data_IF_540414863822
#
_entry.id   IF_540414863822
#
_cell.length_a   1.000
_cell.length_b   1.000
_cell.length_c   1.000
_cell.angle_alpha   90.00
_cell.angle_beta   90.00
_cell.angle_gamma   90.00
#
_symmetry.space_group_name_H-M   'P 1'
#
loop_
_entity.id
_entity.type
_entity.pdbx_description
1 polymer ?
#
# COMPACT_ATOMS: atom_id res chain seq x y z
N UNK A 1 -37.47 -64.02 19.60
CA UNK A 1 -37.62 -62.77 20.29
C UNK A 1 -36.22 -62.24 20.41
N UNK A 2 -35.31 -63.53 20.06
CA UNK A 2 -33.93 -62.66 20.04
C UNK A 2 -33.17 -62.26 18.75
N UNK A 3 -33.83 -62.27 17.71
CA UNK A 3 -32.66 -62.25 16.32
C UNK A 3 -33.33 -60.34 16.10
N UNK A 4 -33.85 -59.62 17.03
CA UNK A 4 -33.64 -58.07 16.33
C UNK A 4 -33.20 -57.44 16.89
N UNK A 5 -32.62 -57.87 18.60
CA UNK A 5 -31.34 -56.65 18.46
C UNK A 5 -30.21 -56.52 18.27
N UNK A 6 -29.90 -57.68 17.59
CA UNK A 6 -28.51 -57.20 16.18
C UNK A 6 -28.21 -56.59 14.91
N UNK A 7 -29.54 -55.63 15.24
CA UNK A 7 -29.34 -55.46 13.73
C UNK A 7 -29.57 -54.07 14.41
N UNK A 8 -29.34 -53.34 15.69
CA UNK A 8 -29.58 -51.43 16.12
C UNK A 8 -27.65 -51.65 16.64
N UNK A 9 -26.94 -52.55 16.62
CA UNK A 9 -25.48 -51.48 16.14
C UNK A 9 -25.47 -51.30 14.83
N UNK A 10 -26.39 -50.59 14.27
CA UNK A 10 -25.78 -50.04 12.75
C UNK A 10 -24.24 -48.56 13.55
N UNK A 11 -23.53 -49.38 13.06
CA UNK A 11 -22.55 -48.28 13.09
C UNK A 11 -22.56 -47.11 12.56
N UNK A 12 -22.36 -46.32 13.69
CA UNK A 12 -22.66 -44.30 12.76
C UNK A 12 -21.45 -44.55 12.05
N UNK A 13 -21.01 -44.94 11.11
CA UNK A 13 -20.57 -44.17 10.00
C UNK A 13 -19.58 -42.92 10.28
N UNK A 14 -19.13 -42.54 10.52
CA UNK A 14 -18.42 -41.25 10.79
C UNK A 14 -18.24 -40.59 9.29
N UNK A 15 -19.01 -39.44 8.80
CA UNK A 15 -18.51 -39.21 7.47
C UNK A 15 -17.40 -37.88 8.14
N UNK A 16 -16.39 -37.80 7.23
CA UNK A 16 -15.36 -37.46 7.58
C UNK A 16 -15.17 -36.00 5.92
N UNK A 17 -14.95 -34.85 6.35
CA UNK A 17 -14.86 -33.81 5.15
C UNK A 17 -13.33 -33.05 5.44
N UNK A 18 -12.97 -33.69 4.16
CA UNK A 18 -11.37 -32.73 4.07
C UNK A 18 -11.35 -31.50 3.20
N UNK A 19 -11.71 -30.05 3.97
CA UNK A 19 -11.28 -29.25 2.74
C UNK A 19 -9.96 -28.53 3.17
N UNK A 20 -9.56 -28.02 1.30
CA UNK A 20 -8.29 -28.08 1.02
C UNK A 20 -8.19 -26.97 0.71
N UNK A 21 -8.04 -25.52 0.76
CA UNK A 21 -8.23 -24.09 -0.07
C UNK A 21 -6.71 -24.00 -0.14
N UNK A 22 -6.57 -23.52 -1.83
CA UNK A 22 -5.31 -23.53 -2.46
C UNK A 22 -5.62 -22.15 -3.09
N UNK A 23 -4.65 -20.90 -2.13
CA UNK A 23 -4.50 -19.62 -2.69
C UNK A 23 -3.50 -19.51 -3.67
N UNK A 24 -3.50 -18.46 -4.39
CA UNK A 24 -2.52 -18.05 -5.72
C UNK A 24 -2.31 -19.31 -6.67
N UNK A 25 -3.61 -19.99 -6.78
CA UNK A 25 -3.16 -20.94 -7.89
C UNK A 25 -2.23 -20.76 -9.50
N UNK A 26 -2.43 -19.20 -9.82
CA UNK A 26 -2.01 -19.13 -10.89
C UNK A 26 -0.65 -19.14 -10.95
N UNK A 27 0.28 -18.85 -9.93
CA UNK A 27 1.51 -19.26 -9.13
C UNK A 27 2.35 -20.59 -9.37
N UNK A 28 1.35 -21.41 -8.97
CA UNK A 28 1.86 -23.16 -9.70
C UNK A 28 2.40 -23.20 -11.29
N UNK A 29 3.64 -23.67 -10.39
CA UNK A 29 4.75 -23.26 -11.89
C UNK A 29 4.45 -24.17 -13.00
N UNK A 30 4.98 -23.59 -14.13
CA UNK A 30 5.06 -23.99 -15.03
C UNK A 30 5.03 -25.80 -15.13
N UNK A 31 4.57 -26.58 -15.80
CA UNK A 31 4.90 -27.93 -15.23
C UNK A 31 3.96 -28.97 -14.36
N UNK A 32 3.56 -28.08 -13.28
CA UNK A 32 2.89 -28.14 -12.26
C UNK A 32 1.53 -28.64 -12.73
N UNK A 33 1.01 -28.16 -13.57
CA UNK A 33 -0.74 -28.27 -14.13
C UNK A 33 -1.19 -29.50 -13.89
N UNK A 34 -0.57 -30.26 -13.88
CA UNK A 34 -0.96 -32.29 -13.92
C UNK A 34 -1.33 -32.38 -12.40
N UNK A 35 -0.90 -31.82 -11.62
CA UNK A 35 -1.01 -31.67 -9.95
C UNK A 35 -2.50 -31.13 -9.27
N UNK A 36 -2.59 -30.58 -10.07
CA UNK A 36 -4.33 -29.56 -10.01
C UNK A 36 -4.99 -30.64 -10.79
N UNK A 37 -5.22 -30.70 -11.79
CA UNK A 37 -5.81 -31.85 -12.51
C UNK A 37 -6.13 -33.11 -11.56
N UNK A 38 -4.97 -33.82 -11.14
CA UNK A 38 -5.13 -34.96 -10.32
C UNK A 38 -6.00 -34.61 -9.16
N UNK A 39 -5.37 -33.68 -8.43
CA UNK A 39 -6.14 -33.35 -7.19
C UNK A 39 -8.03 -32.95 -7.36
N UNK A 40 -8.29 -32.49 -8.63
CA UNK A 40 -9.66 -32.16 -8.84
C UNK A 40 -10.18 -33.70 -9.21
N UNK A 41 -9.23 -34.26 -9.92
CA UNK A 41 -10.42 -35.37 -9.77
C UNK A 41 -10.02 -36.47 -8.64
N UNK A 42 -9.44 -36.55 -7.67
CA UNK A 42 -9.48 -37.16 -6.81
C UNK A 42 -10.63 -36.53 -5.86
N UNK A 43 -10.59 -35.04 -5.86
CA UNK A 43 -11.70 -35.12 -5.38
C UNK A 43 -13.57 -35.37 -5.28
N UNK A 44 -13.09 -35.72 -6.98
CA UNK A 44 -14.47 -36.15 -7.86
C UNK A 44 -14.29 -37.90 -7.61
N UNK A 45 -13.75 -38.59 -7.86
CA UNK A 45 -13.01 -40.35 -8.00
C UNK A 45 -13.32 -40.81 -6.67
N UNK A 46 -13.53 -40.30 -5.83
CA UNK A 46 -13.67 -41.10 -4.49
C UNK A 46 -14.86 -42.03 -4.70
N UNK A 47 -15.06 -43.22 -5.43
CA UNK A 47 -15.91 -44.26 -4.79
C UNK A 47 -14.79 -45.34 -3.50
N UNK A 48 -15.57 -44.43 -2.86
CA UNK A 48 -14.55 -44.70 -0.96
C UNK A 48 -14.28 -45.62 -0.62
N UNK A 49 -14.75 -47.08 -1.12
CA UNK A 49 -14.54 -48.82 -1.36
C UNK A 49 -13.08 -49.12 -1.88
N UNK A 50 -12.77 -47.89 -2.88
CA UNK A 50 -11.41 -48.50 -3.81
C UNK A 50 -10.09 -48.23 -2.89
N UNK A 51 -9.93 -47.16 -1.89
CA UNK A 51 -9.02 -47.29 -1.25
C UNK A 51 -9.20 -47.19 0.47
N UNK A 52 -10.11 -48.07 0.86
CA UNK A 52 -10.36 -47.76 1.90
C UNK A 52 -10.79 -46.29 2.98
N UNK A 53 -11.05 -45.76 2.40
CA UNK A 53 -11.49 -44.63 2.72
C UNK A 53 -13.24 -44.73 2.56
N UNK A 54 -13.89 -45.40 3.55
CA UNK A 54 -15.28 -45.22 3.15
C UNK A 54 -15.94 -43.79 4.24
N UNK A 55 -16.37 -42.95 3.61
CA UNK A 55 -16.78 -42.14 4.44
C UNK A 55 -16.05 -40.81 4.35
N UNK A 56 -15.16 -40.53 3.64
CA UNK A 56 -14.23 -39.45 3.50
C UNK A 56 -14.84 -38.69 2.14
N UNK A 57 -14.62 -37.56 2.07
CA UNK A 57 -14.91 -36.37 1.33
C UNK A 57 -14.53 -35.27 0.94
N UNK A 58 -13.52 -35.36 0.00
CA UNK A 58 -12.28 -33.95 -0.58
C UNK A 58 -12.99 -32.71 -0.97
N UNK A 59 -13.11 -31.70 -0.75
CA UNK A 59 -13.47 -30.63 -0.99
C UNK A 59 -12.20 -29.56 -1.28
N UNK A 60 -12.11 -29.18 -2.69
CA UNK A 60 -10.88 -28.43 -3.02
C UNK A 60 -11.66 -26.51 -3.19
N UNK A 61 -10.89 -25.78 -2.47
CA UNK A 61 -11.30 -24.44 -2.85
C UNK A 61 -10.14 -23.89 -3.64
N UNK A 62 -10.12 -23.42 -4.98
CA UNK A 62 -9.25 -23.09 -5.63
C UNK A 62 -9.23 -21.26 -5.57
N UNK A 63 -8.56 -20.20 -4.82
CA UNK A 63 -8.70 -18.82 -5.37
C UNK A 63 -7.73 -18.60 -6.10
N UNK A 64 -7.66 -17.54 -6.84
CA UNK A 64 -6.55 -17.61 -8.09
C UNK A 64 -7.19 -15.66 -8.52
N UNK A 65 -6.79 -14.98 -8.92
CA UNK A 65 -6.44 -13.70 -9.76
C UNK A 65 -7.51 -13.85 -11.16
N UNK A 66 -6.78 -14.79 -11.49
CA UNK A 66 -7.78 -15.36 -12.44
C UNK A 66 -8.63 -16.20 -12.91
N UNK A 67 -10.08 -15.68 -14.07
CA UNK A 67 -11.02 -16.25 -13.85
C UNK A 67 -10.89 -17.91 -14.22
N UNK A 68 -9.85 -18.05 -15.55
CA UNK A 68 -9.89 -19.29 -16.22
C UNK A 68 -8.56 -20.04 -15.60
N UNK A 69 -8.93 -21.03 -15.38
CA UNK A 69 -8.36 -22.18 -14.28
C UNK A 69 -8.08 -23.00 -15.22
N UNK A 70 -7.30 -22.57 -16.61
CA UNK A 70 -6.28 -23.80 -17.50
C UNK A 70 -6.31 -25.15 -17.28
N UNK A 71 -5.47 -24.96 -16.08
CA UNK A 71 -5.65 -26.33 -15.47
C UNK A 71 -6.08 -27.40 -15.06
N UNK A 72 -7.74 -26.79 -14.51
CA UNK A 72 -8.41 -27.64 -14.23
C UNK A 72 -9.53 -27.88 -15.19
N UNK A 73 -10.31 -28.66 -15.37
CA UNK A 73 -11.85 -29.01 -16.41
C UNK A 73 -12.85 -28.26 -15.68
N UNK A 74 -13.42 -27.40 -17.02
CA UNK A 74 -14.06 -26.45 -16.06
C UNK A 74 -15.50 -27.08 -15.50
N UNK A 75 -15.81 -28.51 -16.14
CA UNK A 75 -16.44 -29.40 -15.82
C UNK A 75 -16.70 -29.85 -14.56
N UNK A 76 -15.70 -29.72 -13.93
CA UNK A 76 -15.46 -29.94 -12.38
C UNK A 76 -15.33 -28.83 -11.32
N UNK A 77 -15.71 -27.62 -12.18
CA UNK A 77 -15.11 -26.28 -11.08
C UNK A 77 -17.04 -25.85 -11.02
N UNK A 78 -16.94 -25.13 -9.64
CA UNK A 78 -18.17 -24.26 -9.45
C UNK A 78 -17.19 -22.91 -9.49
N UNK A 79 -17.70 -21.79 -10.46
CA UNK A 79 -17.50 -20.96 -10.09
C UNK A 79 -17.83 -19.79 -9.19
N UNK A 80 -17.06 -19.14 -8.18
CA UNK A 80 -17.52 -18.27 -7.36
C UNK A 80 -16.74 -16.75 -7.37
N UNK A 81 -17.36 -15.72 -8.19
CA UNK A 81 -16.62 -14.73 -8.95
C UNK A 81 -17.08 -13.93 -7.47
N UNK A 82 -16.00 -13.29 -7.12
CA UNK A 82 -15.68 -11.68 -6.31
C UNK A 82 -15.63 -10.84 -7.26
N UNK A 83 -16.88 -10.00 -6.59
CA UNK A 83 -17.14 -8.46 -7.99
C UNK A 83 -16.16 -7.29 -6.94
N UNK A 84 -15.77 -6.25 -7.58
CA UNK A 84 -15.27 -5.33 -7.07
C UNK A 84 -16.39 -4.61 -5.84
N UNK A 85 -15.48 -4.27 -5.33
CA UNK A 85 -16.42 -3.21 -3.88
C UNK A 85 -17.47 -1.98 -4.67
N UNK A 86 -18.18 -1.76 -4.02
CA UNK A 86 -19.09 -0.31 -4.66
C UNK A 86 -18.39 0.69 -3.44
N UNK A 87 -19.05 2.08 -4.38
CA UNK A 87 -18.15 3.13 -3.75
C UNK A 87 -19.12 2.89 -2.24
N UNK A 88 -19.90 2.39 -2.24
CA UNK A 88 -21.02 2.39 -0.66
C UNK A 88 -20.17 1.19 0.41
N UNK A 89 -20.18 -0.23 -0.60
CA UNK A 89 -19.29 -0.99 0.09
C UNK A 89 -17.60 -0.29 0.55
N UNK A 90 -17.13 0.59 -0.16
CA UNK A 90 -15.93 0.94 0.20
C UNK A 90 -15.90 2.10 1.28
N UNK A 91 -16.89 2.95 1.63
CA UNK A 91 -16.95 3.66 2.09
C UNK A 91 -17.27 3.21 3.92
N UNK A 92 -18.18 2.25 4.13
CA UNK A 92 -18.24 1.87 4.83
C UNK A 92 -17.49 0.79 5.52
N UNK A 93 -16.32 -0.24 4.84
CA UNK A 93 -15.15 -0.76 5.01
C UNK A 93 -13.72 0.46 5.60
N UNK A 94 -14.04 1.51 4.42
CA UNK A 94 -13.22 2.81 5.24
C UNK A 94 -13.65 3.31 6.56
N UNK A 95 -14.75 3.85 6.94
CA UNK A 95 -15.49 4.20 8.22
C UNK A 95 -14.61 2.87 9.17
N UNK A 96 -14.90 1.64 9.30
CA UNK A 96 -14.39 0.79 9.74
C UNK A 96 -13.15 0.63 10.17
N UNK A 97 -12.28 0.74 9.06
CA UNK A 97 -10.46 0.85 9.14
C UNK A 97 -10.41 2.20 10.06
N UNK A 98 -11.34 3.20 9.64
CA UNK A 98 -10.40 4.72 9.99
C UNK A 98 -11.10 4.08 12.13
N UNK A 99 -11.87 3.71 11.92
CA UNK A 99 -11.88 3.12 13.61
C UNK A 99 -11.15 2.64 14.59
N UNK A 100 -11.06 1.48 13.66
CA UNK A 100 -9.83 0.58 14.39
C UNK A 100 -8.56 1.23 14.46
N UNK A 101 -7.95 1.65 12.84
CA UNK A 101 -6.82 2.68 13.06
C UNK A 101 -6.63 3.70 14.22
N UNK A 102 -7.65 4.38 14.13
CA UNK A 102 -7.92 5.25 15.48
C UNK A 102 -7.23 4.40 17.04
N UNK A 103 -8.68 3.91 16.85
CA UNK A 103 -8.77 2.80 18.33
C UNK A 103 -7.29 2.11 18.92
N UNK A 104 -6.56 1.45 17.50
CA UNK A 104 -5.09 1.56 17.38
C UNK A 104 -4.45 2.50 18.15
N UNK A 105 -4.05 3.38 17.40
CA UNK A 105 -3.22 4.30 17.68
C UNK A 105 -3.59 5.29 19.03
N UNK A 106 -4.90 5.48 19.72
CA UNK A 106 -5.14 5.76 21.13
C UNK A 106 -4.40 4.51 21.92
N UNK A 107 -4.95 3.10 21.81
CA UNK A 107 -3.97 2.40 22.47
C UNK A 107 -2.41 2.46 22.54
N UNK A 108 -2.08 2.88 21.71
CA UNK A 108 -0.28 2.58 21.72
C UNK A 108 0.08 4.14 22.06
N UNK A 109 -0.59 5.58 21.39
CA UNK A 109 0.15 6.73 21.98
C UNK A 109 -0.78 6.88 23.65
N UNK A 110 -1.35 5.76 23.67
CA UNK A 110 -2.08 6.27 25.19
C UNK A 110 -1.28 5.46 26.24
N UNK A 111 -0.39 4.45 25.68
CA UNK A 111 0.86 3.87 26.75
C UNK A 111 1.97 4.14 26.54
N UNK A 112 2.10 4.72 25.38
CA UNK A 112 3.92 5.64 25.25
C UNK A 112 3.55 7.42 25.87
N UNK A 113 2.43 7.69 25.95
CA UNK A 113 2.12 9.18 26.71
C UNK A 113 2.35 8.95 28.18
N UNK A 114 2.11 7.91 28.99
CA UNK A 114 2.71 7.83 30.04
C UNK A 114 4.10 7.34 29.99
N UNK A 115 4.41 6.88 29.00
CA UNK A 115 6.17 6.53 29.33
C UNK A 115 6.52 7.93 28.92
N UNK A 116 6.13 8.98 28.05
CA UNK A 116 6.61 10.06 27.85
C UNK A 116 6.77 11.09 28.75
N UNK A 117 5.72 11.16 29.60
CA UNK A 117 5.54 11.72 30.94
C UNK A 117 5.99 11.57 32.08
N UNK A 118 6.50 10.10 32.38
CA UNK A 118 7.53 9.35 33.19
C UNK A 118 8.56 9.97 32.68
N UNK A 119 9.33 9.90 31.71
CA UNK A 119 10.68 10.26 31.36
C UNK A 119 10.56 11.80 31.48
N UNK A 120 9.37 12.53 31.09
CA UNK A 120 9.51 14.27 31.35
C UNK A 120 9.68 14.37 33.10
N UNK A 121 8.66 13.71 33.84
CA UNK A 121 8.66 14.02 34.87
C UNK A 121 9.93 13.81 36.08
N UNK A 122 11.07 12.69 35.62
CA UNK A 122 11.61 12.14 35.90
C UNK A 122 13.24 13.06 35.64
N UNK A 123 12.88 14.06 34.64
CA UNK A 123 14.26 15.30 34.40
C UNK A 123 13.76 16.32 34.91
N UNK A 124 12.45 16.53 35.52
CA UNK A 124 12.15 17.23 36.05
C UNK A 124 12.57 17.25 37.75
N UNK A 125 13.48 17.98 38.10
CA UNK A 125 14.02 17.88 40.08
C UNK A 125 12.53 17.85 40.59
N UNK A 126 12.93 17.05 41.25
CA UNK A 126 12.28 17.20 42.84
C UNK A 126 10.82 17.69 42.90
N UNK A 127 9.56 17.16 43.71
CA UNK A 127 8.72 17.18 44.82
C UNK A 127 7.94 18.85 44.59
N UNK A 128 7.15 18.46 43.60
CA UNK A 128 5.49 18.78 44.06
C UNK A 128 4.56 18.09 43.65
N UNK A 129 4.17 17.25 44.95
CA UNK A 129 2.98 16.41 45.25
C UNK A 129 1.98 17.06 44.77
N UNK A 130 1.64 17.12 43.17
CA UNK A 130 0.25 17.86 42.77
C UNK A 130 -0.05 16.60 41.85
N UNK A 131 -1.22 16.07 42.18
CA UNK A 131 -1.56 14.80 41.23
C UNK A 131 -2.37 16.13 40.18
N UNK A 132 -1.26 16.30 38.85
CA UNK A 132 -1.72 16.92 37.83
C UNK A 132 -2.96 16.10 36.65
N UNK A 133 -3.87 16.22 36.88
CA UNK A 133 -4.49 15.53 36.11
C UNK A 133 -3.97 15.63 34.77
N UNK A 134 -3.63 13.98 34.26
CA UNK A 134 -3.02 13.66 32.78
C UNK A 134 -4.11 14.67 31.98
N UNK A 135 -3.24 15.46 30.88
CA UNK A 135 -4.39 15.92 29.94
C UNK A 135 -4.74 14.73 29.01
N UNK A 136 -5.96 14.16 29.18
CA UNK A 136 -6.23 13.29 27.72
C UNK A 136 -6.11 13.91 26.54
N UNK A 137 -5.59 13.00 25.59
CA UNK A 137 -4.76 13.20 24.22
C UNK A 137 -6.11 13.88 23.45
N UNK A 138 -6.27 14.45 22.64
CA UNK A 138 -7.30 14.83 21.84
C UNK A 138 -7.91 13.28 20.91
N UNK A 139 -9.61 13.57 20.92
CA UNK A 139 -9.81 12.05 20.43
C UNK A 139 -9.41 12.40 19.06
N UNK A 140 -9.13 11.82 17.58
CA UNK A 140 -8.81 12.00 16.23
C UNK A 140 -9.97 11.67 15.56
N UNK A 141 -11.21 12.81 14.90
CA UNK A 141 -12.09 12.07 14.21
C UNK A 141 -11.50 12.88 12.28
N UNK A 142 -11.61 11.41 11.36
CA UNK A 142 -11.65 12.02 10.28
C UNK A 142 -12.96 12.07 9.71
N UNK A 143 -12.76 13.37 8.86
CA UNK A 143 -13.80 13.85 8.29
C UNK A 143 -14.43 12.94 7.31
N UNK A 144 -16.17 13.23 6.96
CA UNK A 144 -16.91 12.63 6.25
C UNK A 144 -16.18 12.26 4.47
N UNK A 145 -16.04 13.84 4.52
CA UNK A 145 -15.66 13.98 2.92
C UNK A 145 -14.26 13.50 2.54
N UNK A 146 -13.44 13.39 3.57
CA UNK A 146 -12.43 13.02 3.45
C UNK A 146 -12.28 11.44 3.38
N UNK A 147 -13.22 10.80 4.35
CA UNK A 147 -13.24 9.12 3.68
C UNK A 147 -13.96 9.13 2.21
N UNK A 148 -14.75 9.93 1.97
CA UNK A 148 -14.77 9.82 0.51
C UNK A 148 -14.19 9.99 -0.64
N UNK A 149 -13.19 11.03 -0.33
CA UNK A 149 -12.23 11.38 -1.35
C UNK A 149 -11.69 9.89 -1.51
N UNK A 150 -10.86 9.17 -0.09
CA UNK A 150 -10.12 8.09 0.07
C UNK A 150 -11.07 7.39 -1.08
N UNK A 151 -12.22 6.85 -0.64
CA UNK A 151 -12.95 5.69 -1.47
C UNK A 151 -12.89 5.94 -3.02
N UNK A 152 -12.89 7.56 -3.33
CA UNK A 152 -13.26 7.56 -4.35
C UNK A 152 -11.50 7.58 -5.50
N UNK A 153 -10.67 7.61 -4.41
CA UNK A 153 -9.60 7.53 -5.14
C UNK A 153 -8.83 5.94 -5.16
N UNK A 154 -9.63 5.31 -4.32
CA UNK A 154 -9.38 3.87 -4.40
C UNK A 154 -10.19 3.31 -6.02
N UNK A 155 -11.35 3.46 -5.75
CA UNK A 155 -11.93 2.83 -7.16
C UNK A 155 -11.45 3.66 -8.51
N UNK A 156 -10.83 4.87 -8.39
CA UNK A 156 -10.12 5.53 -9.53
C UNK A 156 -8.69 4.99 -10.05
N UNK A 157 -8.03 4.88 -8.76
CA UNK A 157 -6.39 4.38 -9.24
C UNK A 157 -6.26 3.02 -8.86
N UNK A 158 -6.89 2.25 -8.08
CA UNK A 158 -6.42 0.98 -7.39
C UNK A 158 -7.56 -0.11 -7.67
N UNK A 159 -7.99 0.40 -8.84
CA UNK A 159 -9.44 -0.79 -8.97
C UNK A 159 -10.04 -1.81 -7.68
N UNK A 160 -10.59 -0.55 -6.90
CA UNK A 160 -11.27 -0.63 -5.55
C UNK A 160 -10.44 -1.95 -4.77
N UNK A 161 -9.03 -1.95 -4.60
CA UNK A 161 -8.03 -2.99 -3.84
C UNK A 161 -8.35 -2.10 -2.10
N UNK A 162 -9.39 -3.23 -1.29
CA UNK A 162 -9.43 -2.66 -0.21
C UNK A 162 -7.85 -2.87 0.38
N UNK A 163 -6.95 -3.73 0.16
CA UNK A 163 -5.57 -3.19 0.59
C UNK A 163 -4.91 -2.16 0.47
N UNK A 164 -5.13 -1.56 -0.17
CA UNK A 164 -4.67 0.41 -0.65
C UNK A 164 -5.30 1.50 -0.42
N UNK A 165 -7.09 0.81 0.09
CA UNK A 165 -7.77 1.71 0.54
C UNK A 165 -7.32 1.52 2.63
N UNK A 166 -6.91 0.35 3.04
CA UNK A 166 -6.86 0.12 4.15
C UNK A 166 -5.27 1.33 4.25
N UNK A 167 -4.45 1.14 3.63
CA UNK A 167 -2.77 1.71 3.84
C UNK A 167 -3.46 2.95 3.51
N UNK A 168 -4.01 3.67 2.83
CA UNK A 168 -4.41 5.06 2.63
C UNK A 168 -5.21 5.35 4.09
N UNK A 169 -6.16 4.92 4.45
CA UNK A 169 -6.72 5.49 5.44
C UNK A 169 -5.74 5.50 6.94
N UNK A 170 -5.15 4.00 7.34
CA UNK A 170 -3.73 4.32 7.83
C UNK A 170 -3.00 5.18 8.30
N UNK A 171 -2.64 5.50 6.79
CA UNK A 171 -1.15 6.42 7.19
C UNK A 171 -1.95 7.98 7.00
N UNK A 172 -3.43 8.58 6.83
CA UNK A 172 -3.95 9.40 6.98
C UNK A 172 -4.25 9.52 8.41
N UNK A 173 -4.96 8.66 9.09
CA UNK A 173 -4.70 8.07 10.50
C UNK A 173 -3.69 8.94 11.39
N UNK A 174 -2.15 8.41 11.29
CA UNK A 174 -1.19 8.15 11.32
C UNK A 174 -0.73 10.01 10.97
N UNK A 175 -1.22 10.31 9.89
CA UNK A 175 -0.27 11.69 9.87
C UNK A 175 -1.72 12.39 11.03
N UNK A 176 -2.33 12.67 11.70
CA UNK A 176 -3.34 13.37 12.20
C UNK A 176 -2.34 13.34 13.41
N UNK A 177 -2.65 12.00 14.27
CA UNK A 177 -2.14 12.00 15.07
C UNK A 177 0.04 12.23 15.31
N UNK A 178 0.73 12.09 14.16
CA UNK A 178 1.86 13.01 14.50
C UNK A 178 1.70 14.51 14.23
N UNK A 179 0.94 14.86 13.26
CA UNK A 179 0.63 16.68 13.60
C UNK A 179 0.20 16.92 14.87
N UNK A 180 -0.65 16.26 15.54
CA UNK A 180 -1.12 16.98 16.67
C UNK A 180 -0.50 16.53 18.05
N UNK A 181 0.50 15.10 18.14
CA UNK A 181 1.38 15.05 18.99
C UNK A 181 2.68 16.22 18.88
N UNK A 182 3.11 16.63 17.90
CA UNK A 182 4.02 17.57 17.40
C UNK A 182 3.42 19.39 18.08
N UNK A 183 2.26 19.17 17.57
CA UNK A 183 1.60 20.55 18.34
C UNK A 183 1.25 20.81 19.75
N UNK A 184 1.27 18.99 20.61
CA UNK A 184 1.07 19.22 22.14
C UNK A 184 2.76 19.49 22.64
N UNK A 185 3.53 18.66 21.50
CA UNK A 185 4.97 19.01 22.06
C UNK A 185 5.53 20.39 22.13
N UNK A 186 5.18 21.09 20.95
CA UNK A 186 5.65 22.34 20.46
C UNK A 186 4.89 23.48 21.85
N UNK A 187 3.91 23.56 22.27
CA UNK A 187 3.15 24.30 23.10
C UNK A 187 3.22 23.81 24.78
N UNK A 188 4.07 22.84 24.92
CA UNK A 188 4.74 22.43 26.14
C UNK A 188 5.98 23.38 26.46
N UNK A 189 6.57 23.35 25.34
CA UNK A 189 8.40 23.76 25.25
C UNK A 189 8.10 25.34 25.31
N UNK A 190 7.33 25.66 24.53
CA UNK A 190 6.99 27.52 24.24
C UNK A 190 6.32 27.76 26.05
N UNK A 191 5.70 27.15 26.92
CA UNK A 191 5.76 27.52 28.46
C UNK A 191 6.74 27.17 29.17
N UNK A 192 7.17 26.25 28.62
CA UNK A 192 8.22 26.15 29.85
C UNK A 192 9.61 26.79 29.57
N UNK A 193 9.95 27.44 28.23
CA UNK A 193 10.98 28.46 28.46
C UNK A 193 11.32 29.83 28.94
N UNK A 194 9.83 30.16 29.72
CA UNK A 194 9.79 31.47 30.73
C UNK A 194 10.89 31.20 31.81
N UNK A 195 11.25 30.32 32.58
CA UNK A 195 11.24 30.09 33.66
C UNK A 195 13.17 29.47 33.99
N UNK A 196 13.53 28.90 33.33
CA UNK A 196 15.27 28.00 33.07
C UNK A 196 15.77 27.66 32.29
N UNK A 197 16.92 28.03 32.17
CA UNK A 197 18.62 27.95 31.21
C UNK A 197 18.59 26.66 30.47
N UNK A 198 19.59 27.17 29.24
CA UNK A 198 19.74 26.00 28.18
C UNK A 198 19.73 24.89 29.19
N UNK A 199 18.59 24.35 28.38
CA UNK A 199 18.62 22.17 28.34
C UNK A 199 18.77 21.83 26.74
N UNK A 200 19.39 21.23 26.54
CA UNK A 200 19.10 20.72 24.79
C UNK A 200 18.30 19.91 24.62
N UNK A 201 16.98 20.24 23.37
CA UNK A 201 16.11 19.60 23.17
C UNK A 201 16.24 18.25 22.41
N UNK A 202 17.63 18.04 21.71
CA UNK A 202 17.64 17.51 21.07
C UNK A 202 16.82 15.23 21.19
N UNK A 203 16.96 15.38 22.32
CA UNK A 203 17.13 13.56 22.82
C UNK A 203 15.29 13.32 22.80
N UNK A 204 14.86 14.34 23.42
CA UNK A 204 12.93 14.00 23.70
C UNK A 204 12.79 13.66 21.71
N UNK A 205 12.69 14.66 20.99
CA UNK A 205 12.43 15.04 19.70
C UNK A 205 13.01 13.80 18.63
N UNK A 206 14.49 13.12 19.06
CA UNK A 206 14.62 12.19 18.72
C UNK A 206 13.87 10.53 18.77
N UNK A 207 13.76 10.47 20.54
CA UNK A 207 13.25 9.19 20.59
C UNK A 207 11.82 9.29 19.96
N UNK A 208 10.87 10.51 20.40
CA UNK A 208 9.55 10.94 19.24
C UNK A 208 10.02 9.79 17.70
N UNK A 209 10.65 10.58 16.82
CA UNK A 209 11.11 10.91 15.50
C UNK A 209 11.47 9.47 15.12
N UNK A 210 12.25 8.62 16.20
CA UNK A 210 12.61 6.96 16.04
C UNK A 210 10.85 6.11 16.51
N UNK A 211 10.33 6.68 17.13
CA UNK A 211 8.99 5.85 17.82
C UNK A 211 8.17 6.13 16.25
N UNK A 212 8.30 7.29 15.85
CA UNK A 212 7.36 7.69 14.72
C UNK A 212 7.95 6.64 13.24
N UNK A 213 9.40 6.12 13.11
CA UNK A 213 9.53 6.06 12.02
C UNK A 213 9.47 4.58 12.31
N UNK A 214 10.00 4.07 13.35
CA UNK A 214 9.68 2.55 13.05
C UNK A 214 8.41 2.21 12.88
N UNK A 215 7.14 2.74 13.43
CA UNK A 215 5.89 2.70 13.01
C UNK A 215 5.87 2.40 11.71
N UNK A 216 6.14 3.65 10.92
CA UNK A 216 6.04 3.45 9.63
C UNK A 216 6.12 2.57 8.98
N UNK A 217 7.34 1.61 9.00
CA UNK A 217 8.18 1.27 9.08
C UNK A 217 7.48 -0.21 9.31
N UNK A 218 7.33 -0.78 10.27
CA UNK A 218 6.46 -1.80 10.72
C UNK A 218 5.21 -1.39 9.57
N UNK A 219 4.13 -0.76 9.69
CA UNK A 219 2.87 -1.14 8.94
C UNK A 219 2.98 -1.12 7.22
N UNK A 220 4.29 -1.10 6.63
CA UNK A 220 4.22 -0.87 5.52
C UNK A 220 4.56 -2.31 5.25
N UNK A 221 4.97 -2.99 6.07
CA UNK A 221 5.78 -4.49 5.65
C UNK A 221 4.86 -5.55 6.32
N UNK A 222 4.08 -5.30 6.86
CA UNK A 222 2.80 -6.45 7.67
C UNK A 222 2.16 -6.79 6.61
N UNK A 223 2.71 -8.02 5.87
CA UNK A 223 1.25 -8.87 5.33
C UNK A 223 -0.08 -8.20 6.26
N UNK A 224 -1.39 -8.11 5.68
CA UNK A 224 -2.76 -8.17 6.05
C UNK A 224 -2.84 -9.63 6.96
N UNK A 225 -2.09 -9.45 7.98
CA UNK A 225 -2.69 -11.11 8.27
C UNK A 225 -4.47 -11.14 8.64
N UNK A 226 -4.64 -11.83 7.85
CA UNK A 226 -6.17 -11.94 7.76
C UNK A 226 -6.27 -13.12 8.76
N UNK A 227 -6.42 -13.59 9.89
CA UNK A 227 -6.74 -14.35 10.83
C UNK A 227 -7.53 -13.93 11.78
N UNK A 228 -8.74 -14.43 11.51
CA UNK A 228 -10.10 -15.07 12.48
C UNK A 228 -10.52 -14.49 13.48
N UNK A 229 -11.84 -13.61 12.90
CA UNK A 229 -12.94 -13.68 13.69
C UNK A 229 -13.83 -14.72 13.79
N UNK A 230 -13.66 -15.73 14.52
CA UNK A 230 -14.75 -16.37 15.04
C UNK A 230 -16.19 -16.33 14.88
N UNK A 231 -16.90 -16.25 14.80
CA UNK A 231 -18.44 -15.64 14.48
C UNK A 231 -18.84 -16.19 15.68
N UNK A 232 -18.94 -16.17 17.22
CA UNK A 232 -20.13 -16.90 18.01
C UNK A 232 -21.42 -15.81 17.67
N UNK A 233 -22.75 -16.58 16.89
CA UNK A 233 -24.07 -15.87 17.20
C UNK A 233 -24.28 -16.32 18.76
N UNK A 234 -25.07 -15.12 19.39
CA UNK A 234 -26.03 -15.67 20.60
C UNK A 234 -26.32 -14.40 21.44
N UNK A 235 -27.17 -13.96 20.86
CA UNK A 235 -28.36 -13.64 21.91
C UNK A 235 -27.93 -12.66 22.65
N UNK A 236 -29.17 -11.54 23.14
CA UNK A 236 -30.00 -11.06 24.30
C UNK A 236 -28.89 -10.01 25.40
N UNK A 237 -29.89 -8.67 24.47
CA UNK A 237 -30.84 -7.51 25.00
C UNK A 237 -30.41 -7.69 26.99
N UNK A 238 -30.02 -6.79 27.87
CA UNK A 238 -30.48 -6.08 29.00
C UNK A 238 -30.04 -4.65 29.08
N UNK A 239 -31.53 -3.89 28.43
CA UNK A 239 -31.72 -2.36 29.11
C UNK A 239 -31.38 -2.23 30.55
N UNK A 240 -30.30 -1.05 31.14
CA UNK A 240 -30.53 -0.46 32.40
C UNK A 240 -30.62 1.12 31.81
N UNK A 241 -31.13 1.25 32.61
CA UNK A 241 -31.55 2.94 32.86
C UNK A 241 -31.08 3.13 33.99
N UNK A 242 -30.21 4.27 34.04
CA UNK A 242 -29.88 4.20 35.26
C UNK A 242 -29.34 6.23 35.35
N UNK A 243 -30.09 6.87 35.79
CA UNK A 243 -30.29 8.10 35.57
C UNK A 243 -29.08 8.72 36.60
N UNK A 244 -27.91 9.49 36.60
CA UNK A 244 -27.60 9.90 37.44
C UNK A 244 -26.76 11.50 36.61
N UNK A 245 -27.11 12.30 37.17
CA UNK A 245 -26.31 13.76 37.65
C UNK A 245 -25.50 14.35 36.91
N UNK A 246 -25.69 15.08 35.76
CA UNK A 246 -24.86 16.09 34.51
C UNK A 246 -24.23 17.03 35.95
N UNK A 247 -22.89 16.43 36.32
CA UNK A 247 -21.86 17.89 36.23
C UNK A 247 -21.21 18.36 35.13
N UNK A 248 -21.13 19.40 34.07
CA UNK A 248 -21.10 20.05 33.13
C UNK A 248 -19.28 19.24 33.08
N UNK A 249 -19.37 18.31 32.71
CA UNK A 249 -17.63 18.03 31.63
C UNK A 249 -17.74 18.78 30.86
N UNK A 250 -16.50 19.27 30.67
CA UNK A 250 -16.17 19.60 29.29
C UNK A 250 -15.86 18.61 28.46
N UNK A 251 -16.21 18.41 27.26
CA UNK A 251 -15.83 17.20 26.50
C UNK A 251 -14.17 17.69 26.14
N UNK A 252 -13.71 16.74 25.79
CA UNK A 252 -12.36 16.28 25.18
C UNK A 252 -12.07 17.63 24.37
N UNK A 253 -11.53 18.09 23.86
CA UNK A 253 -11.09 18.88 22.56
C UNK A 253 -10.76 17.53 20.98
N UNK A 254 -12.06 17.81 20.11
CA UNK A 254 -12.13 16.69 19.23
C UNK A 254 -11.05 17.23 18.14
N UNK A 255 -10.18 16.41 17.53
CA UNK A 255 -9.27 17.08 16.19
C UNK A 255 -9.77 16.30 15.26
N UNK A 256 -10.30 17.40 14.47
CA UNK A 256 -10.71 16.73 13.23
C UNK A 256 -9.80 16.83 11.99
N UNK A 257 -8.97 15.90 11.36
CA UNK A 257 -8.75 15.69 10.29
C UNK A 257 -9.50 16.08 8.61
N UNK A 258 -8.96 16.96 8.59
CA UNK A 258 -9.85 17.65 6.84
C UNK A 258 -8.62 17.37 6.10
N UNK A 259 -9.49 17.42 4.94
CA UNK A 259 -8.73 17.41 3.46
C UNK A 259 -7.68 18.32 3.60
N UNK A 260 -7.64 19.47 3.68
CA UNK A 260 -6.22 20.58 3.88
C UNK A 260 -5.31 19.91 4.45
N UNK A 261 -5.06 19.22 5.17
CA UNK A 261 -3.82 18.47 6.24
C UNK A 261 -3.85 17.18 5.67
N UNK A 262 -4.42 16.45 4.98
CA UNK A 262 -4.41 15.20 4.46
C UNK A 262 -4.58 15.22 3.12
N UNK A 263 -4.42 16.10 2.25
CA UNK A 263 -4.65 15.49 0.45
C UNK A 263 -2.97 14.91 0.53
N UNK A 264 -2.04 15.98 0.29
CA UNK A 264 -0.47 14.65 0.56
C UNK A 264 -0.33 13.85 0.97
N UNK A 265 -1.40 12.82 1.51
CA UNK A 265 -1.33 12.03 1.91
C UNK A 265 -1.83 10.66 1.49
N UNK A 266 -3.00 11.21 0.43
CA UNK A 266 -4.50 10.15 0.14
C UNK A 266 -3.51 10.14 -1.25
N UNK A 267 -2.23 10.71 -1.79
CA UNK A 267 -1.47 10.18 -3.18
C UNK A 267 -0.25 10.25 -2.98
N UNK A 268 -0.17 8.52 -2.47
CA UNK A 268 1.31 8.43 -3.04
C UNK A 268 1.27 7.64 -4.42
N UNK A 269 1.16 8.36 -5.21
CA UNK A 269 1.22 7.49 -6.19
C UNK A 269 2.17 7.93 -7.07
N UNK A 270 3.20 7.30 -7.43
CA UNK A 270 4.42 7.96 -7.39
C UNK A 270 4.63 8.98 -8.64
N UNK A 271 3.36 9.28 -9.89
CA UNK A 271 3.67 10.09 -10.47
C UNK A 271 3.64 11.51 -10.46
N UNK A 272 2.82 11.78 -9.09
CA UNK A 272 2.76 13.32 -8.84
C UNK A 272 4.25 13.37 -7.80
N UNK A 273 4.35 12.32 -7.18
CA UNK A 273 6.62 12.37 -6.88
C UNK A 273 7.66 12.36 -7.79
N UNK A 274 6.92 11.86 -8.89
CA UNK A 274 7.82 11.94 -10.00
C UNK A 274 8.49 13.25 -10.52
N UNK A 275 7.07 13.76 -10.68
CA UNK A 275 7.09 15.54 -11.23
C UNK A 275 8.31 16.12 -10.33
N UNK A 276 7.21 15.82 -9.01
CA UNK A 276 8.21 16.83 -7.80
C UNK A 276 9.46 16.62 -8.07
N UNK A 277 10.10 15.05 -8.01
CA UNK A 277 11.78 14.88 -8.46
C UNK A 277 12.08 15.50 -9.66
N UNK A 278 11.63 15.74 -10.53
CA UNK A 278 12.61 16.46 -11.48
C UNK A 278 13.20 17.62 -11.41
N UNK A 279 12.52 18.41 -9.72
CA UNK A 279 13.15 19.76 -9.63
C UNK A 279 14.17 19.41 -9.08
N UNK A 280 14.93 17.84 -8.59
CA UNK A 280 15.94 17.46 -7.56
C UNK A 280 17.38 17.00 -8.61
N UNK A 281 16.78 17.06 -9.79
CA UNK A 281 17.51 16.02 -10.90
C UNK A 281 18.40 17.65 -11.11
N UNK A 282 20.02 16.53 -11.32
CA UNK A 282 21.01 17.48 -12.14
C UNK A 282 20.83 18.51 -13.22
N UNK A 283 21.18 19.55 -13.38
CA UNK A 283 20.95 20.02 -14.79
C UNK A 283 21.14 19.42 -16.26
N UNK A 284 22.28 18.64 -15.85
CA UNK A 284 22.27 17.65 -16.89
C UNK A 284 21.48 16.45 -17.30
N UNK A 285 20.73 16.17 -16.50
CA UNK A 285 19.49 15.16 -16.54
C UNK A 285 18.24 15.78 -16.94
N UNK A 286 18.14 17.13 -16.65
CA UNK A 286 17.18 17.79 -16.91
C UNK A 286 17.00 17.89 -18.70
N UNK A 287 18.57 18.38 -19.26
CA UNK A 287 18.89 18.62 -20.06
C UNK A 287 18.63 17.72 -21.18
N UNK A 288 19.15 16.33 -20.61
CA UNK A 288 18.84 15.13 -21.34
C UNK A 288 17.52 14.64 -21.41
N UNK A 289 16.50 14.73 -20.54
CA UNK A 289 14.80 15.18 -20.28
C UNK A 289 14.34 15.41 -21.68
N UNK A 290 15.34 17.12 -21.68
CA UNK A 290 14.38 17.63 -22.50
C UNK A 290 14.86 16.99 -24.10
N UNK A 291 15.47 16.20 -24.13
CA UNK A 291 16.17 16.01 -25.45
C UNK A 291 15.46 14.84 -25.82
N UNK A 292 14.97 13.95 -24.92
CA UNK A 292 13.85 13.15 -24.98
C UNK A 292 12.75 13.14 -25.80
N UNK A 293 12.00 14.30 -24.41
CA UNK A 293 10.86 14.65 -25.00
C UNK A 293 10.61 15.80 -26.15
N UNK A 294 11.61 16.81 -26.70
CA UNK A 294 11.53 17.00 -27.92
C UNK A 294 11.40 16.15 -29.01
N UNK A 295 12.41 14.46 -28.84
CA UNK A 295 12.73 13.83 -29.57
C UNK A 295 11.06 13.28 -29.75
N UNK A 296 10.20 12.67 -28.67
CA UNK A 296 9.12 12.06 -28.50
C UNK A 296 8.04 13.28 -28.97
N UNK A 297 8.06 14.12 -28.76
CA UNK A 297 6.72 15.01 -29.91
C UNK A 297 7.36 15.13 -30.76
N UNK A 298 8.40 15.62 -31.62
CA UNK A 298 8.52 15.53 -33.18
C UNK A 298 7.85 14.03 -33.64
N UNK A 299 8.28 12.89 -32.99
CA UNK A 299 7.71 11.80 -33.52
C UNK A 299 6.36 11.74 -33.33
N UNK A 300 5.61 12.20 -32.42
CA UNK A 300 4.15 12.17 -32.29
C UNK A 300 3.81 12.86 -33.66
N UNK A 301 4.41 14.37 -33.85
CA UNK A 301 3.96 15.04 -34.89
C UNK A 301 3.73 14.40 -36.32
N UNK A 302 5.31 13.54 -36.47
CA UNK A 302 5.24 12.94 -37.47
C UNK A 302 4.32 11.90 -37.75
N UNK A 303 4.15 11.14 -36.49
CA UNK A 303 2.68 10.13 -36.72
C UNK A 303 1.24 10.69 -37.31
N UNK A 304 1.07 12.08 -36.76
CA UNK A 304 0.12 12.63 -37.20
C UNK A 304 0.00 12.95 -38.20
N UNK A 305 1.13 13.57 -39.06
CA UNK A 305 0.96 14.10 -40.48
C UNK A 305 0.64 12.89 -40.89
N UNK A 306 1.08 11.89 -40.83
CA UNK A 306 1.17 10.14 -41.37
C UNK A 306 0.06 9.34 -41.70
N UNK A 307 -1.25 9.45 -40.93
CA UNK A 307 -2.45 8.94 -40.75
C UNK A 307 -2.39 7.84 -40.65
N UNK A 308 -1.40 6.85 -40.14
CA UNK A 308 -1.34 5.28 -39.96
C UNK A 308 -1.33 5.26 -38.03
N UNK A 309 -2.19 4.11 -37.94
CA UNK A 309 -2.19 3.28 -36.87
C UNK A 309 -1.72 3.23 -35.32
N UNK A 310 -2.01 2.71 -34.52
CA UNK A 310 -2.45 2.91 -33.01
C UNK A 310 -1.14 3.63 -32.40
N UNK A 311 -1.51 4.70 -31.26
CA UNK A 311 -0.35 4.85 -30.45
C UNK A 311 0.64 3.86 -29.82
N UNK A 312 1.53 3.79 -30.44
CA UNK A 312 2.87 2.73 -29.64
C UNK A 312 3.55 3.92 -28.77
N UNK A 313 4.19 2.78 -28.13
CA UNK A 313 4.79 4.18 -26.61
C UNK A 313 5.86 5.07 -27.41
N UNK A 314 6.16 5.93 -26.90
CA UNK A 314 6.77 7.27 -27.44
C UNK A 314 8.24 6.76 -27.28
N UNK A 315 9.40 6.36 -28.02
CA UNK A 315 10.32 5.57 -27.79
C UNK A 315 11.79 6.24 -28.94
N UNK A 316 12.67 6.42 -28.05
CA UNK A 316 14.01 7.18 -28.58
C UNK A 316 14.77 6.28 -28.81
N UNK A 317 15.61 6.21 -29.33
CA UNK A 317 17.27 5.26 -29.48
C UNK A 317 17.88 6.22 -28.71
N UNK A 318 19.11 5.56 -27.50
CA UNK A 318 19.67 6.12 -27.27
C UNK A 318 21.02 7.32 -27.88
N UNK A 319 21.21 6.52 -28.84
CA UNK A 319 22.35 7.40 -29.72
C UNK A 319 21.61 8.72 -30.55
N UNK A 320 20.15 8.40 -30.97
CA UNK A 320 19.55 9.80 -30.74
C UNK A 320 19.10 11.04 -29.93
N UNK A 321 19.06 10.30 -28.55
CA UNK A 321 18.97 11.75 -27.87
C UNK A 321 20.49 11.82 -27.59
N UNK A 322 21.62 11.51 -27.92
CA UNK A 322 23.08 11.67 -27.10
C UNK A 322 23.14 12.23 -28.48
N UNK A 323 22.98 12.43 -29.75
CA UNK A 323 23.02 13.22 -30.77
C UNK A 323 22.63 14.84 -30.81
N UNK A 324 21.23 14.56 -30.32
CA UNK A 324 20.48 15.64 -29.91
C UNK A 324 20.55 16.88 -29.10
N UNK A 325 21.33 15.83 -27.97
CA UNK A 325 22.04 16.30 -26.78
C UNK A 325 23.45 17.00 -27.09
N UNK A 326 24.15 16.40 -27.95
CA UNK A 326 25.37 17.14 -28.01
C UNK A 326 25.47 18.14 -29.03
N UNK A 327 24.38 18.36 -29.70
CA UNK A 327 23.84 19.02 -31.00
C UNK A 327 23.54 20.68 -30.19
N UNK A 328 22.55 20.19 -29.07
CA UNK A 328 22.27 21.05 -27.86
C UNK A 328 22.89 22.17 -27.53
N UNK A 329 24.05 21.09 -27.13
CA UNK A 329 25.53 21.78 -26.11
C UNK A 329 26.35 22.29 -26.83
N UNK A 330 26.36 22.18 -28.02
CA UNK A 330 27.43 23.12 -29.23
C UNK A 330 26.58 24.32 -29.45
N UNK A 331 25.49 24.23 -29.62
CA UNK A 331 24.43 25.53 -29.95
C UNK A 331 24.80 26.82 -28.57
N UNK A 332 25.01 25.97 -27.39
CA UNK A 332 24.54 27.26 -26.34
C UNK A 332 26.41 27.14 -26.26
N UNK A 333 27.11 26.90 -26.75
CA UNK A 333 28.84 26.94 -26.49
C UNK A 333 28.82 26.47 -25.54
N UNK A 334 28.68 25.19 -25.17
CA UNK A 334 28.86 24.34 -23.87
C UNK A 334 29.25 23.25 -23.94
N UNK A 335 30.49 23.14 -22.86
CA UNK A 335 31.44 22.05 -23.50
C UNK A 335 30.63 20.28 -23.41
N UNK A 336 31.00 19.57 -24.77
CA UNK A 336 30.34 18.61 -24.39
C UNK A 336 31.18 17.76 -23.66
N UNK A 337 29.77 17.05 -22.80
CA UNK A 337 30.38 16.30 -21.78
C UNK A 337 30.62 15.00 -22.52
N UNK A 338 31.44 14.08 -21.33
CA UNK A 338 32.07 12.23 -22.01
C UNK A 338 30.59 11.52 -21.91
N UNK A 339 30.57 10.51 -22.55
CA UNK A 339 30.21 10.00 -23.10
C UNK A 339 29.30 8.87 -21.63
N UNK A 340 30.51 9.07 -20.69
CA UNK A 340 30.12 8.58 -19.43
C UNK A 340 29.32 9.66 -18.20
N UNK A 341 29.32 10.87 -18.46
CA UNK A 341 28.60 11.51 -17.92
C UNK A 341 26.76 11.38 -17.88
N UNK A 342 26.59 11.58 -19.52
CA UNK A 342 25.69 11.56 -20.45
C UNK A 342 24.85 9.83 -19.91
N UNK A 343 25.32 9.07 -19.81
CA UNK A 343 25.13 7.60 -19.49
C UNK A 343 24.23 7.29 -17.97
N UNK A 344 25.54 8.49 -16.65
CA UNK A 344 24.92 8.42 -16.06
C UNK A 344 23.82 9.39 -15.39
N UNK A 345 23.26 10.21 -16.45
CA UNK A 345 21.93 11.19 -16.42
C UNK A 345 20.57 10.44 -16.72
N UNK A 346 21.32 9.53 -17.86
CA UNK A 346 19.90 7.97 -18.90
C UNK A 346 19.75 7.52 -16.99
N UNK A 347 20.89 7.05 -16.24
CA UNK A 347 20.57 6.36 -15.28
C UNK A 347 19.76 6.64 -14.15
N UNK A 348 20.33 8.31 -13.87
CA UNK A 348 19.36 9.00 -12.92
C UNK A 348 17.68 8.76 -13.35
N UNK A 349 17.45 9.06 -14.47
CA UNK A 349 16.12 9.31 -15.10
C UNK A 349 15.92 7.79 -15.03
N UNK A 350 16.16 6.72 -15.15
CA UNK A 350 16.00 5.47 -15.23
C UNK A 350 15.45 5.29 -13.29
N UNK A 351 16.23 5.54 -12.96
CA UNK A 351 16.30 5.55 -11.12
C UNK A 351 15.00 5.83 -10.75
N UNK A 352 14.53 6.86 -11.44
CA UNK A 352 13.51 7.84 -10.73
C UNK A 352 12.21 7.19 -11.63
N UNK A 353 12.28 6.69 -12.37
CA UNK A 353 11.49 5.75 -13.19
C UNK A 353 10.82 6.75 -14.22
N UNK A 354 11.36 7.93 -14.51
CA UNK A 354 10.80 8.76 -15.41
C UNK A 354 10.97 7.76 -16.81
N UNK A 355 12.02 7.29 -16.93
CA UNK A 355 12.18 6.26 -18.43
C UNK A 355 12.41 4.80 -18.03
N UNK A 356 12.21 3.73 -18.95
CA UNK A 356 12.53 2.36 -19.03
C UNK A 356 13.84 2.86 -19.61
N UNK A 357 14.99 1.53 -19.19
CA UNK A 357 16.17 2.10 -19.55
C UNK A 357 15.60 0.54 -20.83
N UNK A 358 17.10 0.44 -21.29
CA UNK A 358 17.09 -0.09 -22.20
C UNK A 358 17.00 -1.68 -21.81
N UNK A 359 16.55 -2.78 -22.04
CA UNK A 359 15.91 -3.61 -21.53
C UNK A 359 17.36 -4.68 -22.72
N UNK A 360 18.07 -5.03 -21.86
CA UNK A 360 19.03 -5.83 -22.60
C UNK A 360 18.37 -6.99 -22.16
N UNK A 361 17.63 -7.49 -22.91
CA UNK A 361 16.55 -8.92 -23.26
C UNK A 361 18.01 -9.84 -22.50
N UNK A 362 18.54 -10.06 -22.17
CA UNK A 362 19.14 -11.66 -21.90
C UNK A 362 19.78 -11.87 -20.75
N UNK A 363 19.99 -11.20 -19.60
CA UNK A 363 20.71 -10.99 -18.07
C UNK A 363 20.15 -10.89 -16.67
N UNK A 364 19.08 -11.34 -16.47
CA UNK A 364 18.93 -11.44 -14.80
C UNK A 364 19.96 -12.21 -14.39
N UNK A 365 20.76 -11.16 -13.16
CA UNK A 365 21.17 -11.84 -12.19
C UNK A 365 22.55 -11.55 -11.25
N UNK A 366 22.98 -10.34 -11.64
CA UNK A 366 24.30 -9.52 -11.23
C UNK A 366 24.45 -8.26 -11.24
N UNK A 367 24.79 -7.69 -10.29
CA UNK A 367 24.77 -5.87 -9.93
C UNK A 367 26.17 -5.83 -11.21
N UNK A 368 25.80 -5.28 -12.23
CA UNK A 368 26.95 -5.18 -13.21
C UNK A 368 27.80 -3.50 -12.93
N UNK A 369 28.37 -3.26 -12.72
CA UNK A 369 29.12 -2.23 -12.55
C UNK A 369 28.92 -1.79 -13.85
N UNK A 370 28.44 -0.29 -13.87
CA UNK A 370 28.22 1.01 -14.69
C UNK A 370 28.73 0.65 -16.16
N UNK A 371 27.73 -0.09 -17.13
CA UNK A 371 28.31 -0.56 -18.31
C UNK A 371 27.55 -0.12 -19.12
N UNK A 372 28.22 1.42 -19.91
CA UNK A 372 27.38 2.17 -20.46
C UNK A 372 26.87 1.37 -21.36
N UNK A 373 25.11 2.04 -22.06
CA UNK A 373 24.50 1.27 -22.49
C UNK A 373 24.37 1.61 -24.32
N UNK A 374 24.42 0.17 -24.94
CA UNK A 374 24.47 -0.26 -26.10
C UNK A 374 24.12 1.28 -27.21
N UNK A 375 24.69 1.77 -28.01
CA UNK A 375 24.16 2.85 -29.07
C UNK A 375 22.45 2.33 -29.48
N UNK A 376 22.49 1.18 -29.74
CA UNK A 376 20.85 0.90 -29.85
C UNK A 376 20.08 0.86 -29.10
N UNK A 377 19.97 1.10 -27.48
CA UNK A 377 19.33 1.14 -26.71
C UNK A 377 17.69 1.50 -26.69
N UNK A 378 16.85 0.87 -26.82
CA UNK A 378 15.29 2.39 -26.60
C UNK A 378 14.73 2.57 -25.53
N UNK A 379 14.38 3.96 -25.58
CA UNK A 379 14.72 4.58 -24.09
C UNK A 379 13.17 4.62 -23.94
N UNK A 380 12.13 4.09 -23.55
CA UNK A 380 10.69 4.40 -23.61
C UNK A 380 10.27 4.91 -22.11
N UNK A 381 9.19 6.01 -22.30
CA UNK A 381 8.88 6.87 -21.16
C UNK A 381 7.63 5.63 -20.63
N UNK A 382 8.23 5.99 -19.41
CA UNK A 382 7.00 5.14 -18.38
C UNK A 382 5.80 6.16 -18.47
N UNK A 383 4.26 5.51 -18.27
CA UNK A 383 3.28 6.07 -18.62
C UNK A 383 2.95 6.98 -20.21
N UNK A 384 3.12 6.89 -21.20
CA UNK A 384 2.88 7.58 -22.04
C UNK A 384 1.15 6.77 -22.87
N UNK A 385 0.78 6.06 -21.85
CA UNK A 385 -1.07 5.92 -22.14
C UNK A 385 -1.60 7.09 -22.06
N UNK A 386 -1.48 8.14 -21.42
CA UNK A 386 -2.24 9.34 -21.26
C UNK A 386 -0.98 10.50 -22.28
N UNK A 387 -1.47 10.93 -23.15
CA UNK A 387 -0.88 12.11 -23.84
C UNK A 387 -0.96 13.99 -23.24
N UNK A 388 -1.53 13.73 -22.37
CA UNK A 388 -1.43 14.75 -21.23
C UNK A 388 -0.37 14.99 -20.36
N UNK A 389 0.08 13.68 -20.01
CA UNK A 389 1.24 13.56 -19.24
C UNK A 389 2.39 13.73 -19.31
N UNK A 390 2.71 13.51 -21.04
CA UNK A 390 3.85 14.67 -22.03
C UNK A 390 4.46 16.13 -22.08
N UNK A 391 2.63 16.65 -21.93
CA UNK A 391 2.42 18.22 -21.71
C UNK A 391 2.94 19.45 -20.38
N UNK A 392 2.83 18.20 -19.79
CA UNK A 392 3.26 18.39 -17.79
C UNK A 392 4.71 18.04 -17.55
N UNK A 393 5.40 17.45 -18.34
CA UNK A 393 6.89 17.31 -18.22
C UNK A 393 7.63 18.39 -19.05
#
# INVERSE_FOLDING_TARGET
>A
MTAMRNLQKKASQNVYFHVVALDEVEYTGQGKEHVLAELSKLSFQTNPREYGFENHFLILVYISNHKDLVHVPSQLLTFLSFRTYTAAELKQICQRIVHHAVQQYEAEFGRKEGALYNLLQENGTRHQKGSRAVKKLPKIEISSTLMSLMCKKCEQLYSCDVRQLASMTRRVVYTAYKAKLTEVLSNTNAKGRSVAGKRNPSTAEQTLQQVVENYANNNNNSPVDSTRSSATIGSAARLSTDSAQSAARTAPPTFVATLTNSAQHIDPCGEEQALERIHELPEEAIVVLSCILVRAHKQQQQRQMLAKKPVGPLSATYKDVHQLYCHYKSSQYLPIPSKGSFANSICCLVELQVITGPTDHGQSGKRKKHETPREEATLTFKNTSHPETVEQY
#
